data_IF_572855772649
#
_entry.id   IF_572855772649
#
_cell.length_a   1.000
_cell.length_b   1.000
_cell.length_c   1.000
_cell.angle_alpha   90.00
_cell.angle_beta   90.00
_cell.angle_gamma   90.00
#
_symmetry.space_group_name_H-M   'P 1'
#
loop_
_entity.id
_entity.type
_entity.pdbx_description
1 polymer ?
#
# COMPACT_ATOMS: atom_id res chain seq x y z
N UNK A 1 24.68 27.36 -81.55
CA UNK A 1 25.03 27.09 -79.66
C UNK A 1 25.13 28.54 -79.09
N UNK A 2 24.73 29.13 -78.34
CA UNK A 2 25.18 29.68 -76.57
C UNK A 2 23.90 30.08 -76.42
N UNK A 3 24.09 29.23 -74.91
CA UNK A 3 22.73 29.38 -74.13
C UNK A 3 22.94 30.54 -73.55
N UNK A 4 21.67 31.43 -73.36
CA UNK A 4 20.96 32.56 -72.98
C UNK A 4 20.96 32.46 -71.33
N UNK A 5 21.66 33.16 -70.63
CA UNK A 5 21.84 33.33 -68.86
C UNK A 5 20.67 33.92 -68.42
N UNK A 6 20.11 33.24 -67.81
CA UNK A 6 19.18 33.56 -66.21
C UNK A 6 19.05 34.64 -65.99
N UNK A 7 18.27 35.68 -66.27
CA UNK A 7 17.80 36.87 -65.76
C UNK A 7 17.39 37.02 -63.88
N UNK A 8 18.57 37.33 -63.41
CA UNK A 8 18.34 36.81 -61.83
C UNK A 8 17.16 37.98 -61.58
N UNK A 9 16.35 37.86 -61.08
CA UNK A 9 15.01 39.01 -60.67
C UNK A 9 15.88 38.86 -59.40
N UNK A 10 15.30 40.25 -58.88
CA UNK A 10 15.80 40.53 -57.20
C UNK A 10 14.22 40.70 -56.85
N UNK A 11 14.39 40.14 -55.11
CA UNK A 11 13.31 39.71 -54.38
C UNK A 11 12.95 41.31 -54.68
N UNK A 12 10.90 41.98 -54.78
CA UNK A 12 10.80 43.00 -54.28
C UNK A 12 10.27 43.37 -52.98
N UNK A 13 10.11 44.56 -52.72
CA UNK A 13 10.00 44.92 -51.38
C UNK A 13 9.13 44.45 -50.79
N UNK A 14 8.09 44.03 -51.63
CA UNK A 14 6.35 43.48 -51.67
C UNK A 14 6.43 42.29 -51.02
N UNK A 15 7.33 41.37 -51.71
CA UNK A 15 7.76 40.25 -51.71
C UNK A 15 8.32 39.79 -50.59
N UNK A 16 9.50 39.98 -50.49
CA UNK A 16 10.49 40.41 -49.03
C UNK A 16 9.06 40.30 -47.44
N UNK A 17 8.42 41.72 -47.44
CA UNK A 17 7.40 42.20 -46.68
C UNK A 17 6.35 40.51 -46.26
N UNK A 18 6.14 39.56 -47.74
CA UNK A 18 4.73 39.05 -47.62
C UNK A 18 5.66 38.01 -46.83
N UNK A 19 6.72 37.49 -47.39
CA UNK A 19 7.57 36.30 -46.72
C UNK A 19 7.50 36.15 -45.46
N UNK A 20 8.36 37.78 -44.80
CA UNK A 20 8.05 37.72 -43.55
C UNK A 20 7.35 37.43 -42.80
N UNK A 21 6.07 38.01 -43.54
CA UNK A 21 4.84 37.70 -42.84
C UNK A 21 4.69 36.51 -42.70
N UNK A 22 4.14 35.62 -43.62
CA UNK A 22 4.10 34.18 -43.59
C UNK A 22 4.81 33.69 -42.55
N UNK A 23 6.26 33.60 -42.62
CA UNK A 23 7.11 33.07 -41.75
C UNK A 23 6.88 33.40 -40.42
N UNK A 24 6.41 34.61 -39.92
CA UNK A 24 6.11 35.18 -38.86
C UNK A 24 4.82 34.16 -38.20
N UNK A 25 3.70 34.31 -39.27
CA UNK A 25 2.82 33.24 -38.79
C UNK A 25 2.81 31.84 -39.12
N UNK A 26 3.74 31.37 -39.63
CA UNK A 26 4.16 29.61 -39.73
C UNK A 26 4.89 29.73 -37.79
N UNK A 27 5.54 30.81 -37.76
CA UNK A 27 6.55 30.55 -36.59
C UNK A 27 5.60 30.51 -35.24
N UNK A 28 4.62 31.68 -35.42
CA UNK A 28 2.92 31.58 -33.89
C UNK A 28 2.69 30.24 -33.94
N UNK A 29 2.39 29.55 -34.96
CA UNK A 29 1.58 28.28 -35.06
C UNK A 29 1.86 27.53 -34.66
N UNK A 30 3.58 27.43 -35.05
CA UNK A 30 4.06 26.00 -34.49
C UNK A 30 4.64 26.19 -33.32
N UNK A 31 4.88 27.29 -32.55
CA UNK A 31 5.05 27.77 -31.07
C UNK A 31 3.71 27.20 -29.98
N UNK A 32 2.29 27.55 -30.56
CA UNK A 32 1.62 27.29 -29.95
C UNK A 32 1.09 25.38 -29.58
N UNK A 33 1.26 24.94 -30.93
CA UNK A 33 0.96 23.45 -31.07
C UNK A 33 2.01 23.00 -30.08
N UNK A 34 3.04 23.03 -30.23
CA UNK A 34 4.41 22.40 -29.34
C UNK A 34 3.96 23.07 -27.60
N UNK A 35 3.54 24.23 -27.60
CA UNK A 35 3.35 24.70 -26.18
C UNK A 35 1.93 23.26 -25.69
N UNK A 36 1.06 23.55 -26.38
CA UNK A 36 -0.10 22.66 -26.37
C UNK A 36 -0.13 21.30 -25.55
N UNK A 37 1.19 20.34 -26.72
CA UNK A 37 1.75 19.12 -26.96
C UNK A 37 2.67 18.55 -25.64
N UNK A 38 3.30 19.94 -25.12
CA UNK A 38 4.11 19.42 -23.93
C UNK A 38 2.80 19.84 -22.78
N UNK A 39 2.23 20.83 -22.41
CA UNK A 39 1.48 20.62 -21.37
C UNK A 39 0.41 19.14 -21.39
N UNK A 40 -0.28 19.18 -22.62
CA UNK A 40 -0.57 17.21 -22.39
C UNK A 40 0.07 16.58 -22.09
N UNK A 41 1.38 16.28 -22.02
CA UNK A 41 2.21 15.48 -21.98
C UNK A 41 2.47 15.05 -20.20
N UNK A 42 2.98 16.42 -19.54
CA UNK A 42 2.82 16.82 -18.15
C UNK A 42 1.65 16.18 -17.38
N UNK A 43 0.32 16.77 -18.12
CA UNK A 43 -0.73 16.43 -17.87
C UNK A 43 -1.17 14.76 -17.66
N UNK A 44 -0.33 14.01 -18.39
CA UNK A 44 -0.39 12.20 -18.41
C UNK A 44 0.31 11.63 -17.80
N UNK A 45 1.67 12.74 -17.32
CA UNK A 45 3.07 12.04 -16.60
C UNK A 45 2.44 11.61 -15.06
N UNK A 46 1.89 13.63 -14.97
CA UNK A 46 1.22 13.58 -13.55
C UNK A 46 -0.02 12.40 -13.05
N UNK A 47 -1.14 12.01 -14.03
CA UNK A 47 -1.40 10.69 -13.91
C UNK A 47 -0.51 9.71 -13.97
N UNK A 48 0.06 9.44 -14.18
CA UNK A 48 1.15 7.94 -14.57
C UNK A 48 1.86 8.24 -13.10
N UNK A 49 2.62 9.23 -12.94
CA UNK A 49 3.39 9.45 -11.28
C UNK A 49 1.97 9.32 -10.14
N UNK A 50 0.59 9.87 -10.04
CA UNK A 50 -0.37 9.06 -9.32
C UNK A 50 -0.80 7.65 -9.24
N UNK A 51 -0.50 7.23 -10.24
CA UNK A 51 -0.69 5.35 -10.12
C UNK A 51 1.04 5.28 -9.44
N UNK A 52 1.61 5.67 -10.23
CA UNK A 52 3.48 4.81 -8.95
C UNK A 52 3.17 5.10 -7.89
N UNK A 53 2.96 6.55 -7.50
CA UNK A 53 2.38 6.56 -5.71
C UNK A 53 1.21 5.76 -5.29
N UNK A 54 0.55 5.08 -5.32
CA UNK A 54 -0.75 4.59 -5.45
C UNK A 54 -0.17 3.01 -5.31
N UNK A 55 0.78 2.56 -6.44
CA UNK A 55 1.43 1.16 -6.38
C UNK A 55 2.22 1.23 -5.40
N UNK A 56 3.45 2.34 -5.37
CA UNK A 56 4.40 2.46 -4.35
C UNK A 56 3.65 2.47 -2.39
N UNK A 57 2.23 2.64 -2.75
CA UNK A 57 1.84 2.59 -1.48
C UNK A 57 1.34 1.60 -1.07
N UNK A 58 0.09 1.25 -1.53
CA UNK A 58 -0.86 -0.28 -1.85
C UNK A 58 -0.25 -0.99 -2.23
N UNK A 59 1.15 -1.67 -3.36
CA UNK A 59 1.04 -2.62 -3.92
C UNK A 59 0.61 -2.72 -5.30
N UNK A 60 0.50 -4.42 -5.89
CA UNK A 60 -0.45 -4.64 -6.67
C UNK A 60 -0.96 -6.02 -6.11
N UNK A 61 -1.90 -6.03 -4.86
CA UNK A 61 -2.29 -6.82 -4.71
C UNK A 61 -2.80 -8.17 -5.44
N UNK A 62 -3.21 -7.94 -6.23
CA UNK A 62 -3.52 -9.31 -7.67
C UNK A 62 -2.23 -9.66 -8.12
N UNK A 63 -1.03 -9.40 -8.30
CA UNK A 63 -0.16 -10.10 -8.54
C UNK A 63 0.64 -10.82 -7.44
N UNK A 64 1.11 -9.74 -6.05
CA UNK A 64 2.18 -10.79 -5.31
C UNK A 64 2.86 -9.69 -4.66
N UNK A 65 2.84 -8.31 -5.42
CA UNK A 65 3.42 -7.16 -5.38
C UNK A 65 3.57 -6.65 -3.69
N UNK A 66 3.95 -6.28 -2.92
CA UNK A 66 3.72 -5.39 -1.86
C UNK A 66 4.10 -4.10 -2.05
N UNK A 67 3.14 -2.95 -1.51
CA UNK A 67 3.62 -2.07 -1.26
C UNK A 67 4.03 -1.85 0.64
N UNK A 68 4.38 0.01 0.56
CA UNK A 68 4.45 0.20 1.58
C UNK A 68 3.05 -0.37 2.96
N UNK A 69 2.38 0.00 2.67
CA UNK A 69 1.13 -0.90 3.31
C UNK A 69 1.40 -2.30 3.62
N UNK A 70 1.45 -3.33 2.99
CA UNK A 70 1.89 -4.41 3.19
C UNK A 70 2.78 -5.08 4.13
N UNK A 71 4.37 -4.37 3.85
CA UNK A 71 5.78 -4.26 4.99
C UNK A 71 5.46 -3.58 5.75
N UNK A 72 4.79 -2.19 5.94
CA UNK A 72 4.82 -1.01 7.16
C UNK A 72 3.41 -1.62 8.29
N UNK A 73 2.36 -2.08 7.73
CA UNK A 73 0.79 -2.21 7.97
C UNK A 73 0.04 -0.82 8.26
N UNK A 74 0.68 0.20 7.71
CA UNK A 74 -0.14 1.57 7.61
C UNK A 74 0.11 2.43 6.44
N UNK A 75 -1.02 3.15 6.05
CA UNK A 75 -0.65 3.86 4.99
C UNK A 75 0.74 5.15 5.15
N UNK A 76 1.39 5.39 3.88
CA UNK A 76 2.64 6.78 4.30
C UNK A 76 2.06 7.83 5.37
N UNK A 77 2.77 8.54 6.16
CA UNK A 77 2.50 9.67 6.89
C UNK A 77 2.69 10.87 6.01
N UNK A 78 3.82 11.01 5.13
CA UNK A 78 4.05 11.77 3.76
C UNK A 78 5.26 10.87 2.57
N UNK A 79 4.95 11.71 1.89
CA UNK A 79 5.94 11.33 0.52
C UNK A 79 7.11 10.64 0.78
N UNK A 80 7.85 11.43 1.70
CA UNK A 80 9.52 10.76 2.33
C UNK A 80 9.69 9.62 2.30
N UNK A 81 8.63 8.64 3.06
CA UNK A 81 8.34 7.49 3.52
C UNK A 81 8.18 6.72 2.22
N UNK A 82 7.91 6.97 0.98
CA UNK A 82 7.70 5.92 0.25
C UNK A 82 9.26 6.25 -0.49
N UNK A 83 10.32 7.45 -0.37
CA UNK A 83 11.40 7.77 -0.67
C UNK A 83 12.62 6.85 -0.42
N UNK A 84 12.64 7.13 1.06
CA UNK A 84 13.58 6.92 1.98
C UNK A 84 13.12 6.06 3.41
N UNK A 85 14.26 5.57 4.25
CA UNK A 85 14.07 5.01 5.24
C UNK A 85 13.62 5.65 6.54
N UNK A 86 14.46 7.17 6.53
CA UNK A 86 14.34 8.15 7.84
C UNK A 86 14.47 7.06 8.78
N UNK A 87 13.03 7.58 10.05
CA UNK A 87 13.57 6.54 11.23
C UNK A 87 12.50 5.40 11.40
N UNK A 88 12.02 4.93 9.95
CA UNK A 88 11.02 3.83 9.94
C UNK A 88 11.97 2.41 10.27
N UNK A 89 11.53 1.25 10.60
CA UNK A 89 12.18 -0.22 11.11
C UNK A 89 12.28 -0.55 9.94
N UNK A 90 13.79 -1.39 9.90
CA UNK A 90 14.24 -1.48 8.47
C UNK A 90 13.62 -3.00 8.57
N UNK A 91 13.06 -3.37 6.97
CA UNK A 91 13.01 -4.37 6.28
C UNK A 91 13.56 -6.17 7.23
N UNK A 92 12.89 -6.41 8.29
CA UNK A 92 13.47 -7.56 8.75
C UNK A 92 12.61 -8.84 9.50
N UNK A 93 13.42 -10.05 9.31
CA UNK A 93 12.52 -11.24 9.89
C UNK A 93 12.75 -11.68 11.34
N UNK A 94 11.25 -11.32 11.87
CA UNK A 94 10.80 -11.23 13.21
C UNK A 94 10.43 -13.20 13.68
N UNK A 95 11.34 -14.06 13.69
CA UNK A 95 11.52 -15.06 14.12
C UNK A 95 10.25 -15.65 14.98
N UNK A 96 9.90 -14.35 16.34
CA UNK A 96 8.56 -15.66 16.84
C UNK A 96 7.24 -15.76 15.88
N UNK A 97 7.06 -14.78 14.96
CA UNK A 97 5.65 -14.41 14.75
C UNK A 97 5.85 -15.10 12.54
N UNK A 98 7.19 -15.41 12.38
CA UNK A 98 7.74 -16.20 11.38
C UNK A 98 6.97 -15.55 9.92
N UNK A 99 7.31 -14.20 9.70
CA UNK A 99 7.00 -13.02 9.24
C UNK A 99 8.08 -11.98 9.10
N UNK A 100 8.17 -11.32 8.01
CA UNK A 100 9.17 -10.63 7.67
C UNK A 100 8.27 -9.22 7.66
N UNK A 101 8.64 -7.55 8.27
CA UNK A 101 7.72 -6.54 8.43
C UNK A 101 8.95 -5.26 8.08
N UNK A 102 8.90 -4.24 8.34
CA UNK A 102 9.73 -2.84 7.83
C UNK A 102 9.64 -2.73 6.50
N UNK A 103 10.25 -1.43 6.44
CA UNK A 103 10.91 -0.59 5.22
C UNK A 103 11.39 -1.11 4.40
N UNK A 104 10.90 -1.87 3.00
CA UNK A 104 11.54 -2.54 1.95
C UNK A 104 12.30 -1.40 0.75
N UNK A 105 11.58 -0.14 1.03
CA UNK A 105 11.83 0.65 -0.22
C UNK A 105 13.16 0.75 -0.82
N UNK A 106 13.59 1.68 -1.24
CA UNK A 106 12.36 3.01 -1.99
C UNK A 106 11.29 2.35 -2.21
N UNK A 107 10.35 2.59 -2.51
CA UNK A 107 8.84 1.95 -2.95
C UNK A 107 9.09 2.87 -4.44
N UNK A 108 9.35 4.13 -4.46
CA UNK A 108 8.73 5.11 -5.93
C UNK A 108 10.41 4.34 -6.65
N UNK A 109 10.61 4.79 -7.92
CA UNK A 109 12.16 4.49 -8.64
C UNK A 109 12.63 5.81 -9.08
N UNK A 110 13.14 6.52 -7.73
CA UNK A 110 13.52 7.52 -8.33
C UNK A 110 14.97 7.40 -8.02
N UNK A 111 15.77 8.12 -9.11
CA UNK A 111 17.23 8.35 -8.85
C UNK A 111 17.88 9.54 -7.69
N UNK A 112 18.65 9.60 -7.10
CA UNK A 112 18.72 10.63 -6.18
C UNK A 112 19.36 11.80 -7.32
N UNK A 113 18.88 13.30 -7.10
CA UNK A 113 19.94 14.27 -7.33
C UNK A 113 21.25 14.70 -7.30
N UNK A 114 21.89 15.50 -7.70
CA UNK A 114 23.27 15.48 -7.70
C UNK A 114 23.87 15.76 -6.29
N UNK A 115 23.05 16.37 -5.49
CA UNK A 115 22.98 16.75 -3.62
C UNK A 115 22.56 15.46 -3.15
N UNK A 116 22.07 13.99 -3.74
CA UNK A 116 21.44 13.13 -2.82
C UNK A 116 20.36 13.28 -2.63
N UNK A 117 19.47 14.36 -2.48
CA UNK A 117 18.44 14.37 -2.51
C UNK A 117 17.26 13.30 -2.69
N UNK A 118 16.16 12.85 -2.84
CA UNK A 118 15.27 12.08 -3.63
C UNK A 118 13.87 12.72 -3.91
N UNK A 119 13.66 13.64 -5.02
CA UNK A 119 12.23 14.12 -4.96
C UNK A 119 11.34 13.82 -5.98
N UNK A 120 9.96 13.29 -5.68
CA UNK A 120 8.77 12.80 -6.83
C UNK A 120 7.96 13.56 -7.40
N UNK A 121 8.33 14.90 -7.85
CA UNK A 121 7.05 16.07 -8.38
C UNK A 121 6.17 15.84 -9.02
N UNK A 122 5.54 16.51 -9.30
CA UNK A 122 4.52 16.10 -10.64
C UNK A 122 4.90 16.50 -11.79
N UNK A 123 3.97 16.02 -12.81
CA UNK A 123 4.79 16.06 -13.96
C UNK A 123 4.96 17.63 -14.67
N UNK A 124 4.54 18.85 -14.19
CA UNK A 124 5.08 19.85 -14.28
C UNK A 124 6.26 20.58 -13.48
N UNK A 125 6.94 19.43 -12.92
CA UNK A 125 8.20 19.99 -11.70
C UNK A 125 8.11 20.34 -10.59
N UNK A 126 6.30 20.42 -9.96
CA UNK A 126 6.42 21.24 -8.73
C UNK A 126 6.27 20.15 -7.82
N UNK A 127 6.12 20.47 -6.05
CA UNK A 127 5.93 19.68 -5.51
C UNK A 127 4.61 19.56 -5.15
N UNK A 128 3.72 18.00 -4.56
CA UNK A 128 2.68 18.18 -5.12
C UNK A 128 1.65 18.99 -3.98
N UNK A 129 0.75 19.57 -4.32
CA UNK A 129 -0.08 20.53 -3.66
C UNK A 129 -0.50 20.00 -2.18
N UNK A 130 -0.79 18.68 -2.77
CA UNK A 130 -1.07 18.12 -1.21
C UNK A 130 -0.60 16.41 -1.23
N UNK A 131 -0.50 15.72 -0.06
CA UNK A 131 -0.59 14.21 0.39
C UNK A 131 -0.51 14.29 1.72
N UNK A 132 -1.98 13.93 1.61
CA UNK A 132 -2.49 13.65 2.94
C UNK A 132 -3.14 12.55 3.27
N UNK A 133 -2.37 11.55 4.51
CA UNK A 133 -3.53 10.20 4.35
C UNK A 133 -3.63 10.76 6.33
N UNK A 134 -5.05 10.11 6.06
CA UNK A 134 -5.71 9.69 7.06
C UNK A 134 -5.71 8.14 7.53
N UNK A 135 -5.01 8.09 8.39
CA UNK A 135 -5.10 6.34 9.24
C UNK A 135 -6.15 5.87 9.61
N UNK A 136 -7.19 6.47 10.12
CA UNK A 136 -8.19 6.46 10.84
C UNK A 136 -9.16 6.00 9.89
N UNK A 137 -9.06 7.10 9.15
CA UNK A 137 -10.12 6.48 7.86
C UNK A 137 -9.29 5.67 6.90
N UNK A 138 -8.58 5.26 7.11
CA UNK A 138 -7.71 4.58 5.48
C UNK A 138 -7.85 5.16 4.51
N UNK A 139 -7.64 6.37 4.26
CA UNK A 139 -7.25 7.34 2.84
C UNK A 139 -6.08 8.23 2.81
N UNK A 140 -5.83 8.12 1.45
CA UNK A 140 -4.88 8.81 1.30
C UNK A 140 -4.96 9.70 -0.08
N UNK A 141 -4.86 11.14 -0.29
CA UNK A 141 -5.32 12.03 -1.56
C UNK A 141 -4.05 12.35 -1.59
N UNK A 142 -3.91 12.68 -2.89
CA UNK A 142 -2.82 13.31 -3.15
C UNK A 142 -3.15 14.09 -4.50
N UNK A 143 -2.76 15.53 -4.59
CA UNK A 143 -3.47 16.44 -5.86
C UNK A 143 -1.93 17.17 -5.75
N UNK A 144 -2.05 17.90 -7.27
CA UNK A 144 -1.11 18.36 -8.00
C UNK A 144 -1.36 20.03 -8.48
N UNK A 145 -1.18 20.83 -8.44
CA UNK A 145 -1.38 22.34 -8.78
C UNK A 145 -1.38 22.15 -10.13
N UNK A 146 -1.51 21.21 -10.70
CA UNK A 146 -1.41 21.62 -12.11
C UNK A 146 0.07 22.32 -13.14
N UNK A 147 -0.41 23.16 -13.85
CA UNK A 147 0.97 24.17 -14.58
C UNK A 147 1.02 25.06 -14.04
N UNK A 148 0.19 25.96 -13.16
CA UNK A 148 0.53 27.13 -12.90
C UNK A 148 1.37 26.82 -11.14
N UNK A 149 1.16 26.02 -10.84
CA UNK A 149 1.77 25.52 -9.28
C UNK A 149 1.05 26.01 -7.89
N UNK A 150 0.13 26.48 -8.62
CA UNK A 150 -1.10 27.12 -7.55
C UNK A 150 -2.14 26.66 -7.25
N UNK A 151 -3.26 26.93 -6.13
CA UNK A 151 -3.94 25.93 -5.92
C UNK A 151 -5.39 26.47 -7.22
N UNK A 152 -5.99 25.75 -7.28
CA UNK A 152 -7.24 26.06 -8.18
C UNK A 152 -7.28 26.05 -10.17
N UNK A 153 -7.26 27.44 -10.34
CA UNK A 153 -6.84 26.85 -11.80
C UNK A 153 -8.05 27.04 -12.87
N UNK A 154 -7.87 26.85 -14.14
CA UNK A 154 -8.24 26.18 -15.38
C UNK A 154 -7.44 25.08 -16.26
N UNK A 155 -8.16 24.41 -17.15
CA UNK A 155 -7.60 23.37 -17.94
C UNK A 155 -6.29 22.45 -17.53
N UNK A 156 -4.89 22.76 -17.59
CA UNK A 156 -3.70 22.59 -17.23
C UNK A 156 -3.39 23.13 -16.15
N UNK A 157 -3.88 24.03 -16.24
CA UNK A 157 -3.43 24.71 -14.10
C UNK A 157 -4.69 23.99 -13.48
N UNK A 158 -5.60 23.71 -13.81
CA UNK A 158 -6.30 22.81 -12.55
C UNK A 158 -5.35 22.33 -11.63
N UNK A 159 -6.61 22.04 -10.75
CA UNK A 159 -5.55 20.89 -9.35
C UNK A 159 -6.06 19.77 -10.09
N UNK A 160 -5.32 18.65 -9.78
CA UNK A 160 -5.86 17.22 -10.45
C UNK A 160 -5.23 16.22 -9.05
N UNK A 161 -5.65 15.40 -8.80
CA UNK A 161 -7.10 14.84 -9.75
C UNK A 161 -8.24 16.16 -8.30
N UNK A 162 -9.04 16.43 -9.41
CA UNK A 162 -9.81 17.89 -8.41
C UNK A 162 -11.04 17.67 -7.35
N UNK A 163 -10.73 16.13 -7.08
CA UNK A 163 -11.77 15.53 -5.72
C UNK A 163 -11.19 14.09 -5.84
N UNK A 164 -11.57 13.44 -4.21
CA UNK A 164 -11.88 12.04 -4.16
C UNK A 164 -9.98 11.73 -3.16
N UNK A 165 -9.70 10.26 -3.38
CA UNK A 165 -8.97 9.51 -2.59
C UNK A 165 -8.45 8.94 -3.63
N UNK A 166 -7.11 9.18 -3.75
CA UNK A 166 -5.78 7.97 -4.69
C UNK A 166 -6.12 7.02 -3.91
N UNK A 167 -5.80 6.38 -2.39
CA UNK A 167 -6.35 5.23 -2.13
C UNK A 167 -7.97 5.35 -1.03
N UNK A 168 -8.56 4.60 -0.79
CA UNK A 168 -9.16 4.25 0.34
C UNK A 168 -8.94 3.23 0.99
N UNK A 169 -9.92 3.00 2.03
CA UNK A 169 -10.31 2.33 3.05
C UNK A 169 -9.99 0.42 2.62
N UNK A 170 -11.21 0.18 1.84
CA UNK A 170 -11.32 -1.37 1.30
C UNK A 170 -9.66 -1.45 0.10
N UNK A 171 -9.04 -1.06 -0.57
CA UNK A 171 -8.08 -0.80 -1.53
C UNK A 171 -6.58 -1.29 -0.47
N UNK A 172 -6.83 -1.77 0.83
CA UNK A 172 -5.55 -1.78 1.26
C UNK A 172 -5.92 -2.64 2.81
N UNK A 173 -6.86 -2.41 3.19
CA UNK A 173 -7.47 -3.32 4.59
C UNK A 173 -8.13 -4.36 4.32
N UNK A 174 -8.41 -5.73 5.04
CA UNK A 174 -9.28 -6.62 4.88
C UNK A 174 -10.08 -6.75 5.88
N UNK A 175 -11.55 -7.08 6.03
CA UNK A 175 -12.16 -6.91 6.80
C UNK A 175 -12.77 -8.76 7.01
N UNK A 176 -12.03 -8.99 8.35
CA UNK A 176 -11.63 -10.43 9.29
C UNK A 176 -13.70 -10.84 9.35
N UNK A 177 -14.36 -10.34 9.91
CA UNK A 177 -15.56 -10.56 10.51
C UNK A 177 -16.17 -11.73 10.07
N UNK A 178 -16.14 -11.92 8.40
CA UNK A 178 -16.63 -13.32 7.52
C UNK A 178 -15.78 -14.06 7.94
N UNK A 179 -14.64 -14.24 8.52
CA UNK A 179 -13.20 -15.25 8.72
C UNK A 179 -14.02 -16.53 9.83
N UNK A 180 -13.84 -17.53 8.98
CA UNK A 180 -13.76 -18.76 10.09
C UNK A 180 -12.77 -19.66 9.80
N UNK A 181 -11.98 -20.10 10.72
CA UNK A 181 -10.74 -20.51 10.84
C UNK A 181 -10.48 -22.08 12.07
N UNK A 182 -10.56 -23.10 11.39
CA UNK A 182 -10.63 -24.08 11.97
C UNK A 182 -9.30 -24.54 12.30
N UNK A 183 -9.34 -24.94 13.63
CA UNK A 183 -7.84 -25.45 14.43
C UNK A 183 -8.26 -27.09 14.74
N UNK A 184 -7.14 -27.47 14.29
CA UNK A 184 -6.87 -28.95 14.94
C UNK A 184 -6.07 -29.30 15.74
N UNK A 185 -6.07 -28.94 17.15
CA UNK A 185 -5.13 -29.41 17.97
C UNK A 185 -5.08 -31.17 17.85
N UNK A 186 -3.25 -31.39 17.98
CA UNK A 186 -3.46 -32.65 17.86
C UNK A 186 -1.66 -32.98 19.23
N UNK A 187 -2.18 -34.19 20.11
CA UNK A 187 -1.42 -34.24 21.02
C UNK A 187 -0.94 -35.85 20.43
N UNK A 188 0.27 -35.96 20.14
CA UNK A 188 0.97 -36.92 18.91
C UNK A 188 1.04 -38.72 20.03
N UNK A 189 1.30 -37.65 21.44
CA UNK A 189 1.75 -38.87 22.48
C UNK A 189 2.27 -37.87 23.74
N UNK A 190 2.04 -38.20 24.73
CA UNK A 190 2.64 -38.37 26.30
C UNK A 190 1.51 -38.10 27.14
N UNK A 191 1.26 -37.14 28.26
CA UNK A 191 0.32 -37.14 29.34
C UNK A 191 -0.74 -36.08 28.26
N UNK A 192 -2.47 -36.50 28.70
CA UNK A 192 -2.78 -35.33 28.60
C UNK A 192 -2.71 -33.73 28.52
N UNK A 193 -2.88 -33.14 27.29
CA UNK A 193 -2.69 -31.35 27.45
C UNK A 193 -3.70 -30.91 27.36
N UNK A 194 -4.02 -29.51 28.36
CA UNK A 194 -5.45 -28.88 28.20
C UNK A 194 -4.49 -27.85 27.83
N UNK A 195 -4.79 -27.38 26.22
CA UNK A 195 -4.70 -25.97 26.10
C UNK A 195 -5.50 -24.84 26.95
N UNK A 196 -6.53 -25.33 27.36
CA UNK A 196 -7.32 -24.22 28.10
C UNK A 196 -8.57 -23.39 27.57
N UNK A 197 -8.19 -22.20 27.91
CA UNK A 197 -9.15 -21.15 26.93
C UNK A 197 -8.17 -20.53 26.02
N UNK A 198 -8.52 -20.05 24.71
CA UNK A 198 -7.66 -19.45 23.76
C UNK A 198 -8.32 -18.70 22.79
N UNK A 199 -7.40 -18.03 22.10
CA UNK A 199 -7.89 -17.12 20.88
C UNK A 199 -7.23 -17.39 19.73
N UNK A 200 -7.47 -16.92 18.26
CA UNK A 200 -6.71 -17.34 17.22
C UNK A 200 -6.52 -15.52 17.19
N UNK A 201 -4.90 -15.09 17.17
CA UNK A 201 -4.51 -13.99 16.95
C UNK A 201 -3.50 -13.86 16.01
N UNK A 202 -3.92 -12.71 14.48
CA UNK A 202 -3.57 -12.18 13.58
C UNK A 202 -2.32 -11.38 13.83
N UNK A 203 -1.15 -11.61 13.53
CA UNK A 203 -0.01 -10.95 13.33
C UNK A 203 0.18 -10.11 12.18
N UNK A 204 0.42 -8.95 12.22
CA UNK A 204 0.54 -7.92 11.29
C UNK A 204 1.63 -6.87 11.52
N UNK A 205 2.16 -6.19 10.82
CA UNK A 205 2.94 -4.89 10.41
C UNK A 205 2.05 -3.88 11.23
N UNK A 206 2.75 -3.55 12.60
CA UNK A 206 2.39 -2.32 13.20
C UNK A 206 3.23 -0.99 13.17
N UNK A 207 3.17 0.01 12.02
CA UNK A 207 4.92 1.14 11.97
C UNK A 207 5.79 -0.40 11.43
N UNK A 208 5.71 -0.98 10.72
CA UNK A 208 6.43 -1.52 10.58
C UNK A 208 7.51 -3.03 11.80
N UNK A 209 6.70 -3.03 12.75
CA UNK A 209 7.15 -3.93 13.79
C UNK A 209 5.98 -5.12 14.15
N UNK A 210 6.59 -6.13 14.95
CA UNK A 210 5.54 -6.86 15.78
C UNK A 210 5.33 -6.53 16.87
N UNK A 211 5.96 -5.83 17.95
CA UNK A 211 6.10 -5.59 18.99
C UNK A 211 4.98 -4.94 19.61
N UNK A 212 3.50 -5.42 19.51
CA UNK A 212 2.21 -5.10 19.74
C UNK A 212 1.53 -6.43 20.01
N UNK A 213 0.47 -5.81 20.74
CA UNK A 213 0.02 -4.64 21.38
C UNK A 213 1.50 -4.83 23.16
N UNK A 214 2.28 -3.73 23.15
CA UNK A 214 2.43 -3.80 24.44
C UNK A 214 2.14 -4.27 26.07
N UNK A 215 0.98 -4.43 25.71
CA UNK A 215 -0.02 -4.66 27.40
C UNK A 215 -1.08 -5.56 26.84
N UNK A 216 -1.58 -6.83 27.12
CA UNK A 216 -2.15 -7.41 26.85
C UNK A 216 -3.71 -7.42 27.66
N UNK A 217 -5.02 -7.19 26.54
CA UNK A 217 -5.93 -6.13 27.00
C UNK A 217 -6.75 -6.96 28.16
N UNK A 218 -7.53 -6.57 29.43
CA UNK A 218 -7.39 -6.89 30.67
C UNK A 218 -8.98 -8.05 30.61
N UNK A 219 -9.60 -6.99 30.29
CA UNK A 219 -10.94 -7.24 30.12
C UNK A 219 -11.45 -8.61 28.62
N UNK A 220 -12.26 -9.34 28.69
CA UNK A 220 -12.85 -10.16 27.72
C UNK A 220 -13.31 -8.96 26.53
N UNK A 221 -14.42 -8.14 26.89
CA UNK A 221 -14.91 -7.46 25.87
C UNK A 221 -13.64 -6.28 25.40
N UNK A 222 -12.80 -5.69 25.82
CA UNK A 222 -11.54 -5.15 25.21
C UNK A 222 -10.86 -6.29 23.80
N UNK A 223 -10.65 -7.36 24.21
CA UNK A 223 -9.93 -8.52 23.75
C UNK A 223 -11.48 -8.79 22.21
N UNK A 224 -12.35 -8.95 22.05
CA UNK A 224 -13.25 -8.75 21.82
C UNK A 224 -13.56 -7.68 20.39
N UNK A 225 -13.26 -6.55 20.95
CA UNK A 225 -12.98 -5.25 19.73
C UNK A 225 -11.97 -5.24 19.26
N UNK A 226 -10.78 -5.75 19.37
CA UNK A 226 -9.80 -5.71 18.54
C UNK A 226 -9.74 -6.68 17.49
N UNK A 227 -9.28 -5.95 15.75
CA UNK A 227 -9.23 -6.86 14.94
C UNK A 227 -8.50 -7.57 14.46
N UNK A 228 -7.25 -7.81 15.27
CA UNK A 228 -6.64 -8.96 15.42
C UNK A 228 -6.65 -10.22 15.89
N UNK A 229 -7.98 -10.48 17.11
CA UNK A 229 -8.24 -11.05 17.67
C UNK A 229 -9.34 -12.13 17.58
N UNK A 230 -9.42 -12.98 17.70
CA UNK A 230 -11.08 -14.10 17.37
C UNK A 230 -11.39 -14.09 18.75
N UNK A 231 -13.22 -14.21 18.79
CA UNK A 231 -13.71 -14.41 19.70
C UNK A 231 -12.54 -16.21 20.71
N UNK A 232 -12.81 -15.96 21.99
CA UNK A 232 -11.92 -17.18 22.79
C UNK A 232 -12.91 -18.19 22.41
N UNK A 233 -12.42 -19.47 22.73
CA UNK A 233 -12.63 -20.61 22.41
C UNK A 233 -12.28 -21.94 23.61
N UNK A 234 -12.78 -22.31 24.60
CA UNK A 234 -12.60 -23.98 25.17
C UNK A 234 -11.88 -24.67 24.19
N UNK A 235 -10.77 -25.71 24.72
CA UNK A 235 -10.43 -26.87 23.87
C UNK A 235 -10.79 -27.61 24.25
N UNK A 236 -10.50 -27.96 25.84
CA UNK A 236 -10.59 -29.03 26.54
C UNK A 236 -9.19 -29.79 26.35
N UNK A 237 -9.30 -30.90 27.74
CA UNK A 237 -8.12 -31.65 27.58
C UNK A 237 -7.70 -32.89 26.26
N UNK A 238 -7.03 -32.92 25.79
CA UNK A 238 -6.75 -33.69 24.31
C UNK A 238 -5.28 -34.41 24.68
N UNK A 239 -6.68 -35.94 24.97
CA UNK A 239 -5.85 -37.02 25.57
C UNK A 239 -4.54 -37.53 24.61
N UNK A 240 -3.26 -38.63 24.68
CA UNK A 240 -2.74 -39.01 24.09
C UNK A 240 -2.52 -39.71 22.80
N UNK A 241 -2.28 -38.99 22.04
CA UNK A 241 -2.87 -39.71 20.48
C UNK A 241 -4.25 -39.24 19.45
N UNK A 242 -4.53 -38.17 21.08
CA UNK A 242 -6.07 -37.87 20.45
C UNK A 242 -6.27 -36.38 19.70
N UNK A 243 -7.00 -36.07 19.22
CA UNK A 243 -7.39 -34.84 18.49
C UNK A 243 -8.31 -33.29 19.02
N UNK A 244 -8.48 -32.34 19.44
CA UNK A 244 -9.50 -31.71 19.27
C UNK A 244 -9.54 -30.36 18.26
N UNK A 245 -10.93 -30.21 17.85
CA UNK A 245 -11.22 -28.91 16.84
C UNK A 245 -11.75 -28.36 17.23
N UNK A 246 -11.63 -26.86 16.74
CA UNK A 246 -12.07 -25.70 17.25
C UNK A 246 -11.93 -24.88 15.98
N UNK A 247 -13.50 -23.90 15.87
CA UNK A 247 -13.22 -22.98 15.23
C UNK A 247 -13.65 -21.30 15.79
N UNK A 248 -12.55 -20.87 15.09
CA UNK A 248 -12.55 -19.25 15.48
C UNK A 248 -13.16 -18.21 14.45
N UNK A 249 -13.81 -17.46 15.60
CA UNK A 249 -14.26 -16.56 14.23
C UNK A 249 -13.88 -15.03 14.87
N UNK A 250 -14.43 -14.03 13.74
CA UNK A 250 -13.97 -12.57 14.18
C UNK A 250 -14.98 -11.65 13.89
N UNK A 251 -16.24 -11.94 14.66
CA UNK A 251 -17.54 -11.41 14.14
C UNK A 251 -17.50 -10.40 15.36
N UNK A 252 -16.96 -10.44 16.14
CA UNK A 252 -17.73 -9.69 17.90
C UNK A 252 -17.36 -7.85 17.36
N UNK A 253 -17.77 -7.10 17.84
CA UNK A 253 -17.81 -5.63 17.88
C UNK A 253 -17.55 -4.82 16.80
N UNK A 254 -16.72 -3.89 17.32
CA UNK A 254 -16.57 -3.44 15.70
C UNK A 254 -15.92 -3.44 14.42
N UNK A 255 -15.82 -3.37 13.23
CA UNK A 255 -14.85 -3.97 11.73
C UNK A 255 -13.82 -4.16 12.09
N UNK A 256 -13.37 -5.60 12.01
CA UNK A 256 -12.00 -6.27 12.45
C UNK A 256 -11.34 -5.97 10.55
N UNK A 257 -11.23 -4.84 10.80
CA UNK A 257 -10.34 -4.06 9.76
C UNK A 257 -8.81 -4.98 9.89
N UNK A 258 -7.82 -5.13 8.94
CA UNK A 258 -6.31 -5.61 9.03
C UNK A 258 -5.75 -5.19 7.16
N UNK A 259 -4.34 -4.43 7.58
CA UNK A 259 -3.74 -4.38 6.71
C UNK A 259 -3.91 -6.04 5.66
N UNK A 260 -3.49 -5.33 4.16
CA UNK A 260 -3.50 -6.98 3.20
C UNK A 260 -2.25 -7.67 3.12
N UNK A 261 -1.79 -8.24 3.03
CA UNK A 261 -0.33 -8.79 2.85
C UNK A 261 -0.09 -10.40 3.07
N UNK A 262 1.12 -10.93 3.48
CA UNK A 262 1.04 -11.82 4.18
C UNK A 262 1.60 -11.42 5.86
N UNK A 263 0.74 -12.62 6.50
CA UNK A 263 -0.02 -12.41 7.78
C UNK A 263 0.45 -13.78 8.64
N UNK A 264 0.16 -14.03 9.86
CA UNK A 264 1.19 -15.02 10.93
C UNK A 264 -0.37 -15.14 12.31
N UNK A 265 -0.94 -16.65 11.77
CA UNK A 265 -1.95 -17.13 12.81
C UNK A 265 -1.38 -17.88 14.33
N UNK A 266 -1.50 -17.22 15.06
CA UNK A 266 -0.72 -18.18 16.52
C UNK A 266 -1.92 -17.86 17.19
N UNK A 267 -1.76 -19.43 17.62
CA UNK A 267 -2.75 -19.88 19.11
C UNK A 267 -2.23 -18.95 20.25
N UNK A 268 -3.18 -18.01 21.15
CA UNK A 268 -2.53 -17.57 21.85
C UNK A 268 -3.76 -18.01 23.27
N UNK A 269 -2.87 -18.04 24.76
CA UNK A 269 -4.10 -17.82 25.90
C UNK A 269 -4.59 -16.75 25.78
N UNK A 270 -5.95 -16.83 26.11
CA UNK A 270 -7.26 -15.88 26.46
C UNK A 270 -6.31 -14.52 27.85
N UNK A 271 -5.94 -15.23 28.79
CA UNK A 271 -6.11 -14.22 29.50
C UNK A 271 -4.75 -13.71 30.03
N UNK A 272 -3.56 -14.27 28.86
CA UNK A 272 -2.39 -13.59 28.98
C UNK A 272 -2.05 -13.13 27.53
N UNK A 273 -2.15 -13.80 26.45
CA UNK A 273 -2.02 -13.10 25.40
C UNK A 273 -0.52 -14.19 25.06
N UNK A 274 0.10 -14.85 26.12
CA UNK A 274 0.86 -15.83 25.68
C UNK A 274 0.20 -17.30 24.34
N UNK A 275 1.86 -16.99 23.95
CA UNK A 275 1.99 -18.09 22.48
C UNK A 275 1.48 -19.65 23.40
N UNK A 276 0.34 -20.42 23.03
CA UNK A 276 0.10 -21.78 23.41
C UNK A 276 1.39 -22.73 22.67
N UNK A 277 2.36 -23.17 23.04
CA UNK A 277 3.17 -24.00 22.85
C UNK A 277 2.42 -25.02 21.73
N UNK A 278 3.59 -24.94 20.44
CA UNK A 278 3.12 -26.15 19.46
C UNK A 278 3.86 -25.63 18.20
N UNK A 279 2.91 -26.26 17.43
CA UNK A 279 3.35 -25.77 16.13
C UNK A 279 3.60 -24.23 15.78
N UNK A 280 4.96 -24.22 14.72
CA UNK A 280 5.22 -22.69 14.43
C UNK A 280 3.99 -21.92 14.23
N UNK A 281 4.16 -20.35 13.77
CA UNK A 281 3.30 -19.52 13.34
C UNK A 281 2.81 -20.31 11.84
N UNK A 282 1.34 -19.79 11.36
CA UNK A 282 0.71 -20.15 10.25
C UNK A 282 0.65 -19.19 9.17
N UNK A 283 1.25 -18.97 8.73
CA UNK A 283 1.13 -17.93 7.64
C UNK A 283 0.04 -18.03 6.69
N UNK A 284 -0.61 -16.91 6.04
CA UNK A 284 -1.47 -16.89 5.56
C UNK A 284 -1.63 -15.08 4.43
N UNK A 285 -1.82 -15.66 3.41
CA UNK A 285 -2.15 -14.22 2.22
C UNK A 285 -3.04 -13.15 2.16
N UNK A 286 -3.60 -12.35 2.84
CA UNK A 286 -4.77 -11.72 2.92
C UNK A 286 -4.66 -10.39 1.70
N UNK A 287 -5.48 -11.16 0.54
CA UNK A 287 -5.90 -9.55 -0.41
C UNK A 287 -7.19 -9.43 -0.33
N UNK A 288 -6.77 -7.94 -0.46
CA UNK A 288 -8.29 -6.53 -0.53
C UNK A 288 -8.91 -7.26 -1.37
N UNK A 289 -10.29 -6.73 -1.34
CA UNK A 289 -11.94 -7.43 -2.15
C UNK A 289 -11.55 -8.61 -2.77
N UNK A 290 -10.70 -9.87 -1.85
CA UNK A 290 -10.77 -11.02 -2.37
C UNK A 290 -11.41 -12.17 -1.06
N UNK A 291 -11.91 -13.46 -1.63
CA UNK A 291 -12.44 -14.14 -0.71
C UNK A 291 -11.15 -14.54 0.56
N UNK A 292 -11.47 -14.45 1.95
CA UNK A 292 -10.79 -14.99 2.57
C UNK A 292 -9.91 -16.00 2.28
N UNK A 293 -8.80 -16.50 3.10
CA UNK A 293 -8.14 -17.48 3.00
C UNK A 293 -9.01 -19.01 3.47
N UNK A 294 -9.74 -20.28 2.68
CA UNK A 294 -9.81 -21.34 3.49
C UNK A 294 -9.14 -22.06 3.94
N UNK A 295 -8.79 -21.94 5.84
CA UNK A 295 -8.00 -22.53 6.02
C UNK A 295 -9.06 -23.89 6.71
N UNK A 296 -9.14 -24.94 6.28
CA UNK A 296 -9.85 -26.13 6.36
C UNK A 296 -9.52 -26.81 7.91
N UNK A 297 -8.43 -26.92 7.34
CA UNK A 297 -7.62 -27.73 9.02
C UNK A 297 -6.50 -27.21 9.00
N UNK A 298 -5.99 -26.02 10.18
CA UNK A 298 -5.16 -25.41 10.86
C UNK A 298 -4.81 -26.67 11.41
N UNK A 299 -3.66 -27.72 11.61
CA UNK A 299 -2.89 -28.07 12.73
C UNK A 299 -2.08 -27.59 13.19
N UNK A 300 -2.32 -27.92 14.60
CA UNK A 300 -1.85 -27.12 15.78
C UNK A 300 -0.94 -28.44 17.21
N UNK A 301 0.05 -28.89 16.38
CA UNK A 301 0.80 -30.33 17.15
C UNK A 301 0.88 -29.49 19.17
N UNK A 302 0.30 -29.87 19.63
CA UNK A 302 0.79 -29.64 21.23
C UNK A 302 2.58 -30.50 21.29
N UNK A 303 2.98 -29.52 22.16
CA UNK A 303 4.22 -30.64 22.54
C UNK A 303 4.19 -31.45 23.31
N UNK A 304 5.62 -32.47 23.50
CA UNK A 304 5.90 -34.29 24.26
C UNK A 304 5.93 -33.81 25.66
#
# INVERSE_FOLDING_TARGET
>A
MMRTAPSRRGLTLLELLLVVFILSAIALTAVTLTDQADEQFRYEDTKTRLVLLREATIGRPADGTAGFVADCGRLPDSLAELLEIGTLAPFAYDPPVGLSAGWRGPYLPVLPDGDGTRSFPDGWGNDWLAFAADRNAGTLSVTSAGSDGLPGGTDYAADYPPSGFLVTTYDHEVDLRPWQVRVVFQNPSGSPVDPGTVRLRLHYPRDGTFAWPVVWPPTEAERDALPWLSEEKAVGTVGPGGTASVVFRFETGAPKRVPWGERSLVVVDDSTGARIPGDGPRLVRLLPRAALPALDDMAWVLPR
#
